data_IF_469224002235
#
_entry.id   IF_469224002235
#
_cell.length_a   1.000
_cell.length_b   1.000
_cell.length_c   1.000
_cell.angle_alpha   90.00
_cell.angle_beta   90.00
_cell.angle_gamma   90.00
#
_symmetry.space_group_name_H-M   'P 1'
#
loop_
_entity.id
_entity.type
_entity.pdbx_description
1 polymer ?
#
# COMPACT_ATOMS: atom_id res chain seq x y z
N UNK A 1 16.22 59.82 26.18
CA UNK A 1 16.49 58.36 25.64
C UNK A 1 17.61 58.41 24.50
N UNK A 2 18.96 57.66 24.70
CA UNK A 2 20.11 57.66 23.74
C UNK A 2 19.74 55.86 23.78
N UNK A 3 19.41 55.65 22.23
CA UNK A 3 19.61 54.30 21.85
C UNK A 3 20.57 54.03 22.07
N UNK A 4 21.45 52.92 22.43
CA UNK A 4 22.66 52.29 22.19
C UNK A 4 22.65 51.35 21.02
N UNK A 5 22.94 51.58 20.03
CA UNK A 5 23.18 50.54 18.84
C UNK A 5 24.36 49.70 19.33
N UNK A 6 24.12 48.86 20.22
CA UNK A 6 24.48 47.69 20.01
C UNK A 6 24.92 46.66 18.55
N UNK A 7 25.17 46.70 17.50
CA UNK A 7 25.03 45.50 16.45
C UNK A 7 26.51 44.61 16.65
N UNK A 8 26.12 43.50 16.91
CA UNK A 8 27.25 42.45 17.00
C UNK A 8 26.99 41.54 15.84
N UNK A 9 27.96 40.98 15.30
CA UNK A 9 27.97 39.47 14.34
C UNK A 9 27.90 38.40 15.50
N UNK A 10 27.24 37.59 15.60
CA UNK A 10 27.36 36.24 16.33
C UNK A 10 27.59 35.31 15.44
N UNK A 11 28.23 34.17 15.87
CA UNK A 11 28.19 33.10 14.84
C UNK A 11 28.25 32.04 16.26
N UNK A 12 27.65 30.40 15.82
CA UNK A 12 27.28 29.88 16.88
C UNK A 12 27.33 28.48 16.49
N UNK A 13 28.35 27.64 17.16
CA UNK A 13 28.68 26.29 16.31
C UNK A 13 28.60 25.60 17.81
N UNK A 14 27.92 24.38 17.77
CA UNK A 14 27.66 23.46 18.76
C UNK A 14 27.21 22.04 18.36
N UNK A 15 28.51 21.12 19.05
CA UNK A 15 28.44 19.86 18.88
C UNK A 15 27.78 18.94 20.03
N UNK A 16 27.14 18.01 20.20
CA UNK A 16 26.41 17.22 21.02
C UNK A 16 26.53 16.24 20.99
N UNK A 17 26.64 15.20 21.82
CA UNK A 17 26.20 13.78 22.05
C UNK A 17 24.88 13.19 23.15
N UNK A 18 24.32 12.96 22.52
CA UNK A 18 22.61 13.06 23.64
C UNK A 18 22.85 11.55 23.78
N UNK A 19 22.67 11.01 25.08
CA UNK A 19 22.47 9.63 25.85
C UNK A 19 21.04 9.79 26.74
N UNK A 20 20.18 9.14 26.18
CA UNK A 20 18.93 8.42 27.00
C UNK A 20 19.19 7.73 28.26
N UNK A 21 18.89 7.83 29.28
CA UNK A 21 18.73 6.89 30.44
C UNK A 21 17.60 6.33 30.40
N UNK A 22 17.44 4.86 30.09
CA UNK A 22 16.60 4.11 29.94
C UNK A 22 15.56 3.79 31.11
N UNK A 23 16.65 3.44 32.30
CA UNK A 23 16.14 2.92 33.59
C UNK A 23 14.93 4.52 34.09
N UNK A 24 15.25 5.43 33.68
CA UNK A 24 14.75 6.89 34.84
C UNK A 24 13.72 7.53 33.88
N UNK A 25 14.40 7.36 32.10
CA UNK A 25 13.34 8.59 31.44
C UNK A 25 14.59 9.49 30.93
N UNK A 26 15.33 9.72 31.38
CA UNK A 26 16.07 11.02 31.42
C UNK A 26 16.90 11.00 30.46
N UNK A 27 18.37 12.34 30.42
CA UNK A 27 19.09 12.08 29.14
C UNK A 27 19.89 12.90 29.71
N UNK A 28 21.45 12.56 29.51
CA UNK A 28 22.57 13.02 29.66
C UNK A 28 23.53 13.11 27.96
N UNK A 29 23.51 14.89 28.42
CA UNK A 29 24.46 15.47 26.73
C UNK A 29 25.55 15.79 27.39
N UNK A 30 26.49 15.34 26.60
CA UNK A 30 27.97 16.37 26.58
C UNK A 30 28.08 16.87 25.21
N UNK A 31 28.25 18.28 25.14
CA UNK A 31 28.19 19.19 24.51
C UNK A 31 29.55 19.93 24.42
N UNK A 32 30.02 20.31 23.04
CA UNK A 32 31.09 21.18 23.19
C UNK A 32 30.48 22.33 22.12
N UNK A 33 30.60 23.80 22.83
CA UNK A 33 30.39 25.00 21.86
C UNK A 33 31.63 25.94 22.04
N UNK A 34 31.22 26.70 20.68
CA UNK A 34 32.17 27.78 20.41
C UNK A 34 31.04 28.82 19.34
N UNK A 35 31.49 29.61 20.36
CA UNK A 35 30.80 30.97 19.64
C UNK A 35 32.16 32.03 19.73
N UNK A 36 31.86 32.67 18.25
CA UNK A 36 32.26 34.21 17.58
C UNK A 36 31.30 35.07 17.69
N UNK A 37 31.89 35.96 18.24
CA UNK A 37 30.94 37.47 18.82
C UNK A 37 32.26 38.46 18.31
N UNK A 38 31.42 39.38 17.41
CA UNK A 38 31.97 40.96 16.66
C UNK A 38 31.57 41.86 16.87
N UNK A 39 31.68 42.85 18.15
CA UNK A 39 30.85 44.32 18.01
C UNK A 39 31.30 44.85 16.68
N UNK A 40 29.96 45.20 16.14
CA UNK A 40 30.35 46.26 14.70
C UNK A 40 30.49 47.60 14.93
N UNK A 41 30.20 48.32 16.01
CA UNK A 41 29.61 49.77 16.60
C UNK A 41 30.98 50.12 17.55
N UNK A 42 31.28 49.43 17.64
CA UNK A 42 32.17 49.93 19.29
C UNK A 42 33.55 50.50 19.40
N UNK A 43 34.05 51.76 19.13
CA UNK A 43 35.27 52.04 18.73
C UNK A 43 36.00 51.52 19.62
N UNK A 44 37.05 50.40 19.69
CA UNK A 44 38.22 49.78 21.14
C UNK A 44 37.97 48.40 21.29
N UNK A 45 36.41 48.00 21.17
CA UNK A 45 35.58 46.20 21.08
C UNK A 45 36.60 45.65 20.46
N UNK A 46 37.53 44.93 20.68
CA UNK A 46 38.15 43.43 20.06
C UNK A 46 37.40 42.62 19.66
N UNK A 47 37.00 41.53 18.56
CA UNK A 47 36.46 40.37 18.15
C UNK A 47 36.95 39.56 19.08
N UNK A 48 36.14 38.49 19.67
CA UNK A 48 36.40 37.01 20.57
C UNK A 48 35.94 36.53 20.59
N UNK A 49 36.41 34.55 20.74
CA UNK A 49 35.71 33.84 20.59
C UNK A 49 35.68 33.47 22.30
N UNK A 50 34.35 33.04 22.35
CA UNK A 50 33.38 31.89 23.78
C UNK A 50 33.74 30.77 23.41
N UNK A 51 34.02 30.09 23.79
CA UNK A 51 34.07 28.33 23.82
C UNK A 51 33.32 27.59 25.43
N UNK A 52 33.11 26.82 25.52
CA UNK A 52 32.49 25.17 26.37
C UNK A 52 33.20 24.72 25.78
N UNK A 53 34.60 24.26 25.67
CA UNK A 53 35.28 22.71 25.10
C UNK A 53 34.43 21.35 25.68
N UNK A 54 34.12 21.77 26.92
CA UNK A 54 33.33 20.65 27.70
C UNK A 54 32.32 21.05 28.75
N UNK A 55 30.90 20.29 28.08
CA UNK A 55 30.14 20.59 29.02
C UNK A 55 29.11 19.26 29.07
N UNK A 56 28.36 18.79 30.19
CA UNK A 56 27.95 17.47 30.48
C UNK A 56 26.37 18.27 31.30
N UNK A 57 25.36 17.81 30.61
CA UNK A 57 23.83 18.73 31.08
C UNK A 57 23.25 17.05 31.19
N UNK A 58 22.59 17.36 32.43
CA UNK A 58 21.46 16.22 32.91
C UNK A 58 20.33 16.72 32.77
N UNK A 59 19.15 15.90 32.09
CA UNK A 59 18.01 16.04 32.45
C UNK A 59 16.83 15.18 32.87
N UNK A 60 16.48 15.18 33.89
CA UNK A 60 15.23 14.08 34.38
C UNK A 60 14.13 14.63 34.33
N UNK A 61 13.20 14.02 33.87
CA UNK A 61 11.97 14.34 34.15
C UNK A 61 11.05 12.93 35.55
N UNK A 62 10.91 13.82 36.94
CA UNK A 62 10.53 13.03 37.70
C UNK A 62 9.13 13.47 37.72
N UNK A 63 8.45 12.13 37.58
CA UNK A 63 6.97 11.68 37.71
C UNK A 63 6.84 11.97 36.29
N UNK A 64 7.38 11.96 35.70
CA UNK A 64 7.07 12.04 33.97
C UNK A 64 6.99 10.82 33.00
N UNK A 65 6.37 10.41 32.40
CA UNK A 65 6.41 8.98 31.72
C UNK A 65 7.97 8.90 30.81
N UNK A 66 8.25 7.67 31.43
CA UNK A 66 9.60 7.01 30.60
C UNK A 66 9.66 6.95 29.05
N UNK A 67 9.54 7.84 28.11
CA UNK A 67 8.92 7.37 26.55
C UNK A 67 9.85 5.88 26.51
N UNK A 68 11.18 5.67 26.62
CA UNK A 68 11.45 4.75 26.13
C UNK A 68 11.57 3.11 26.33
N UNK A 69 10.68 3.61 27.67
CA UNK A 69 9.94 1.97 28.01
C UNK A 69 8.69 2.33 27.53
N UNK A 70 7.93 2.93 27.02
CA UNK A 70 6.78 2.64 26.20
C UNK A 70 7.23 2.59 24.65
N UNK A 71 8.47 3.13 24.21
CA UNK A 71 8.99 2.63 22.51
C UNK A 71 9.31 1.49 22.55
N UNK A 72 10.09 0.63 23.50
CA UNK A 72 10.51 -0.37 23.58
C UNK A 72 9.61 -1.48 23.40
N UNK A 73 8.35 -1.54 23.68
CA UNK A 73 6.74 -2.05 23.50
C UNK A 73 6.52 -1.86 22.48
N UNK A 74 6.26 -0.46 21.91
CA UNK A 74 5.44 -0.25 20.48
C UNK A 74 6.73 -0.40 19.27
N UNK A 75 7.81 -0.42 19.57
CA UNK A 75 8.85 -0.17 18.15
C UNK A 75 8.95 -1.90 17.50
N UNK A 76 8.89 -3.07 18.44
CA UNK A 76 8.91 -4.18 17.90
C UNK A 76 7.71 -4.82 17.39
N UNK A 77 6.45 -4.06 17.99
CA UNK A 77 4.72 -4.02 17.52
C UNK A 77 5.25 -3.30 16.22
N UNK A 78 5.67 -2.67 16.14
CA UNK A 78 5.60 -1.25 14.33
C UNK A 78 6.52 -2.21 13.50
N UNK A 79 8.00 -2.79 14.21
CA UNK A 79 8.40 -3.55 13.02
C UNK A 79 8.16 -4.74 12.60
N UNK A 80 7.19 -5.66 13.57
CA UNK A 80 6.50 -6.77 12.51
C UNK A 80 5.04 -6.23 11.91
N UNK A 81 4.60 -5.38 11.91
CA UNK A 81 3.70 -4.80 11.24
C UNK A 81 4.35 -4.12 9.78
N UNK A 82 5.46 -3.40 9.75
CA UNK A 82 6.19 -3.34 8.73
C UNK A 82 6.48 -4.57 8.06
N UNK A 83 7.33 -5.84 8.85
CA UNK A 83 7.67 -6.86 8.21
C UNK A 83 6.46 -7.49 7.25
N UNK A 84 5.23 -7.81 8.25
CA UNK A 84 4.19 -8.36 7.53
C UNK A 84 3.25 -7.27 6.00
N UNK A 85 3.38 -6.36 6.40
CA UNK A 85 3.59 -5.14 5.13
C UNK A 85 3.97 -5.50 4.06
N UNK A 86 5.55 -5.79 4.00
CA UNK A 86 6.11 -5.70 3.04
C UNK A 86 6.14 -7.55 2.39
N UNK A 87 5.54 -8.31 3.31
CA UNK A 87 4.98 -9.78 2.30
C UNK A 87 3.40 -9.54 1.61
N UNK A 88 3.19 -8.53 2.65
CA UNK A 88 1.60 -8.35 1.82
C UNK A 88 1.80 -7.46 0.55
N UNK A 89 2.45 -6.66 0.23
CA UNK A 89 3.56 -6.13 -0.77
C UNK A 89 3.91 -7.16 -1.95
N UNK A 90 4.50 -7.82 -1.73
CA UNK A 90 5.27 -8.88 -2.34
C UNK A 90 3.84 -9.57 -3.31
N UNK A 91 2.98 -10.54 -2.25
CA UNK A 91 1.53 -10.52 -2.61
C UNK A 91 1.06 -10.27 -3.53
N UNK A 92 0.87 -8.58 -3.32
CA UNK A 92 0.21 -7.84 -4.14
C UNK A 92 0.22 -7.54 -5.70
N UNK A 93 2.35 -7.54 -5.25
CA UNK A 93 2.86 -7.83 -7.05
C UNK A 93 2.38 -8.71 -7.35
N UNK A 94 2.62 -10.43 -7.06
CA UNK A 94 2.19 -11.36 -7.50
C UNK A 94 0.98 -11.79 -8.05
N UNK A 95 -0.22 -11.00 -7.21
CA UNK A 95 -1.01 -11.12 -7.44
C UNK A 95 -1.65 -10.33 -8.74
N UNK A 96 -0.90 -8.78 -8.65
CA UNK A 96 -1.05 -8.14 -10.25
C UNK A 96 -0.31 -8.85 -11.22
N UNK A 97 0.96 -9.47 -10.89
CA UNK A 97 2.07 -10.21 -12.43
C UNK A 97 0.37 -11.32 -13.24
N UNK A 98 -0.35 -12.08 -11.54
CA UNK A 98 -1.10 -13.45 -12.39
C UNK A 98 -2.11 -13.21 -13.05
N UNK A 99 -2.63 -11.33 -12.43
CA UNK A 99 -3.66 -10.99 -13.08
C UNK A 99 -3.18 -10.61 -14.86
N UNK A 100 -2.26 -9.59 -14.91
CA UNK A 100 -1.93 -9.40 -16.39
C UNK A 100 -1.35 -10.60 -17.13
N UNK A 101 -1.14 -11.35 -16.40
CA UNK A 101 -0.71 -12.79 -17.21
C UNK A 101 -2.46 -13.57 -17.81
N UNK A 102 -3.60 -13.37 -16.85
CA UNK A 102 -4.75 -13.95 -17.37
C UNK A 102 -4.80 -13.18 -18.16
N UNK A 103 -4.94 -11.89 -18.63
CA UNK A 103 -5.72 -10.93 -19.10
C UNK A 103 -4.99 -10.83 -20.53
N UNK A 104 -3.86 -10.95 -20.57
CA UNK A 104 -3.10 -11.95 -21.87
C UNK A 104 -3.67 -13.13 -22.65
N UNK A 105 -3.61 -13.79 -21.50
CA UNK A 105 -4.74 -15.13 -21.73
C UNK A 105 -5.81 -15.36 -22.15
N UNK A 106 -6.78 -14.20 -21.86
CA UNK A 106 -8.29 -14.11 -22.36
C UNK A 106 -8.04 -13.19 -23.53
N UNK A 107 -7.35 -12.57 -23.66
CA UNK A 107 -7.00 -11.33 -25.02
C UNK A 107 -6.39 -12.62 -26.63
N UNK A 108 -5.56 -13.09 -25.88
CA UNK A 108 -5.41 -14.57 -26.95
C UNK A 108 -6.51 -15.17 -27.71
N UNK A 109 -7.10 -15.55 -26.13
CA UNK A 109 -8.29 -16.94 -26.61
C UNK A 109 -9.39 -15.89 -26.98
N UNK A 110 -9.68 -14.42 -27.02
CA UNK A 110 -10.38 -13.39 -27.90
C UNK A 110 -10.14 -13.59 -29.11
N UNK A 111 -9.35 -13.39 -29.62
CA UNK A 111 -8.93 -13.16 -30.79
C UNK A 111 -8.73 -14.96 -31.52
N UNK A 112 -8.87 -15.74 -30.86
CA UNK A 112 -8.83 -16.96 -31.59
C UNK A 112 -10.25 -17.17 -31.89
N UNK A 113 -11.26 -17.10 -30.98
CA UNK A 113 -12.45 -17.25 -30.93
C UNK A 113 -12.90 -16.44 -32.03
N UNK A 114 -12.11 -14.54 -32.16
CA UNK A 114 -12.99 -13.95 -33.33
C UNK A 114 -12.46 -14.37 -34.88
N UNK A 115 -11.73 -15.21 -34.39
CA UNK A 115 -10.97 -15.97 -36.01
C UNK A 115 -11.23 -16.82 -35.94
N UNK A 116 -11.82 -17.90 -35.43
CA UNK A 116 -12.72 -18.90 -35.91
C UNK A 116 -14.30 -18.63 -36.29
N UNK A 117 -14.68 -17.19 -35.54
CA UNK A 117 -16.30 -16.80 -36.20
C UNK A 117 -15.98 -16.17 -37.92
N UNK A 118 -15.05 -15.33 -37.45
CA UNK A 118 -14.65 -15.28 -38.93
C UNK A 118 -14.92 -16.06 -40.35
N UNK A 119 -13.85 -17.10 -40.22
CA UNK A 119 -13.82 -18.31 -40.84
C UNK A 119 -14.99 -19.42 -41.05
N UNK A 120 -16.15 -19.17 -40.04
CA UNK A 120 -17.45 -20.00 -39.80
C UNK A 120 -18.27 -19.26 -40.76
N UNK A 121 -18.18 -17.68 -40.25
CA UNK A 121 -19.28 -16.48 -41.19
C UNK A 121 -18.73 -16.65 -42.54
N UNK A 122 -17.93 -16.69 -43.05
CA UNK A 122 -17.18 -16.65 -44.48
C UNK A 122 -17.81 -17.86 -45.35
N UNK A 123 -17.60 -19.03 -44.92
CA UNK A 123 -18.02 -20.55 -45.31
C UNK A 123 -19.90 -20.32 -45.02
N UNK A 124 -20.33 -19.84 -44.30
CA UNK A 124 -21.53 -19.62 -44.43
C UNK A 124 -22.20 -19.31 -45.53
N UNK A 125 -21.84 -17.66 -45.75
CA UNK A 125 -21.82 -16.68 -46.62
C UNK A 125 -21.76 -17.76 -47.86
N UNK A 126 -20.56 -17.98 -48.13
CA UNK A 126 -20.35 -18.69 -49.27
C UNK A 126 -21.41 -19.76 -49.61
N UNK A 127 -21.99 -20.90 -48.55
CA UNK A 127 -22.83 -21.46 -48.86
C UNK A 127 -24.31 -20.81 -49.61
N UNK A 128 -24.62 -19.61 -48.86
CA UNK A 128 -25.55 -18.51 -48.57
C UNK A 128 -25.49 -18.51 -50.00
N UNK A 129 -24.31 -17.65 -50.87
CA UNK A 129 -24.40 -17.08 -51.88
C UNK A 129 -25.23 -18.78 -53.16
N UNK A 130 -24.15 -19.62 -53.10
CA UNK A 130 -24.79 -20.83 -54.01
C UNK A 130 -26.58 -21.14 -53.83
N UNK A 131 -26.86 -21.02 -52.59
CA UNK A 131 -28.21 -21.47 -52.25
C UNK A 131 -29.07 -20.61 -52.65
N UNK A 132 -28.78 -18.83 -52.89
CA UNK A 132 -29.34 -17.64 -53.43
C UNK A 132 -29.72 -17.97 -54.88
N UNK A 133 -28.32 -18.75 -55.64
CA UNK A 133 -28.73 -18.70 -56.90
C UNK A 133 -29.69 -19.83 -56.87
N UNK A 134 -29.10 -20.76 -56.83
CA UNK A 134 -30.79 -22.06 -56.53
C UNK A 134 -32.37 -21.32 -56.09
N UNK A 135 -32.45 -20.13 -55.57
CA UNK A 135 -33.41 -19.49 -55.75
C UNK A 135 -34.35 -20.48 -54.12
N UNK A 136 -32.98 -21.11 -53.11
CA UNK A 136 -33.52 -21.32 -51.85
C UNK A 136 -33.71 -19.85 -50.41
N UNK A 137 -32.88 -19.34 -51.00
CA UNK A 137 -32.65 -18.28 -49.62
C UNK A 137 -33.15 -16.86 -50.16
N UNK A 138 -33.77 -15.58 -49.36
CA UNK A 138 -33.95 -14.83 -49.74
C UNK A 138 -32.55 -13.57 -49.75
N UNK A 139 -33.21 -12.85 -50.54
CA UNK A 139 -31.51 -11.36 -50.78
C UNK A 139 -31.15 -10.92 -49.53
N UNK A 140 -32.53 -10.79 -48.34
CA UNK A 140 -32.57 -10.06 -47.19
C UNK A 140 -31.54 -11.20 -46.51
N UNK A 141 -31.50 -12.19 -46.27
CA UNK A 141 -30.96 -13.57 -45.63
C UNK A 141 -29.64 -13.33 -45.99
N UNK A 142 -29.18 -12.94 -47.38
CA UNK A 142 -27.67 -13.02 -47.95
C UNK A 142 -27.31 -12.11 -47.62
N UNK A 143 -27.72 -10.77 -47.42
CA UNK A 143 -26.99 -9.24 -46.96
C UNK A 143 -27.20 -9.28 -45.80
N UNK A 144 -28.00 -10.50 -44.34
CA UNK A 144 -27.87 -10.31 -43.46
C UNK A 144 -26.57 -11.47 -42.73
N UNK A 145 -26.48 -12.31 -43.86
CA UNK A 145 -25.23 -12.90 -43.77
C UNK A 145 -24.04 -12.07 -44.34
N UNK A 146 -23.91 -11.44 -44.94
CA UNK A 146 -22.76 -10.66 -45.64
C UNK A 146 -22.66 -9.59 -44.33
N UNK A 147 -23.38 -9.21 -43.67
CA UNK A 147 -23.36 -8.37 -42.62
C UNK A 147 -22.47 -9.13 -41.72
N UNK A 148 -23.01 -10.14 -41.41
CA UNK A 148 -21.80 -11.18 -40.45
C UNK A 148 -20.82 -11.17 -40.20
N UNK A 149 -20.22 -11.41 -41.76
CA UNK A 149 -18.92 -11.80 -42.05
C UNK A 149 -18.19 -10.07 -41.94
N UNK A 150 -19.09 -8.88 -42.34
CA UNK A 150 -18.04 -7.93 -41.73
C UNK A 150 -18.33 -7.46 -40.23
N UNK A 151 -18.78 -7.88 -39.10
CA UNK A 151 -18.79 -7.71 -38.39
C UNK A 151 -17.82 -8.84 -37.65
N UNK A 152 -17.60 -9.95 -38.28
CA UNK A 152 -16.67 -10.63 -37.87
C UNK A 152 -15.13 -10.06 -37.66
N UNK A 153 -15.15 -9.88 -39.52
CA UNK A 153 -14.03 -9.06 -39.54
C UNK A 153 -13.56 -7.91 -38.94
N UNK A 154 -14.26 -6.96 -38.43
CA UNK A 154 -14.32 -6.27 -37.65
C UNK A 154 -13.50 -6.63 -36.36
N UNK A 155 -14.65 -7.72 -35.17
CA UNK A 155 -14.18 -8.21 -34.64
C UNK A 155 -12.57 -9.05 -34.48
N UNK A 156 -12.08 -9.34 -35.22
CA UNK A 156 -10.69 -10.05 -35.11
C UNK A 156 -9.93 -8.85 -35.62
N UNK A 157 -10.32 -7.75 -36.03
CA UNK A 157 -9.21 -6.37 -35.87
C UNK A 157 -9.01 -5.86 -34.38
N UNK A 158 -10.46 -5.86 -33.92
CA UNK A 158 -10.41 -5.61 -32.61
C UNK A 158 -9.76 -6.33 -31.17
N UNK A 159 -10.24 -7.51 -31.52
CA UNK A 159 -9.18 -8.23 -30.04
C UNK A 159 -7.70 -8.75 -30.77
N UNK A 160 -7.17 -8.07 -32.01
CA UNK A 160 -5.89 -8.14 -32.35
C UNK A 160 -5.23 -7.02 -32.11
N UNK A 161 -6.35 -6.02 -31.28
CA UNK A 161 -5.72 -4.79 -30.73
C UNK A 161 -5.65 -4.89 -29.21
N UNK A 162 -6.79 -5.94 -28.75
CA UNK A 162 -6.90 -5.87 -27.15
C UNK A 162 -5.18 -6.85 -27.00
N UNK A 163 -5.12 -8.23 -27.86
CA UNK A 163 -4.33 -9.05 -27.43
C UNK A 163 -2.57 -7.54 -27.67
N UNK A 164 -2.84 -7.45 -28.44
CA UNK A 164 -0.88 -6.31 -28.24
C UNK A 164 -1.26 -5.43 -27.17
N UNK A 165 -2.73 -4.62 -27.04
CA UNK A 165 -2.21 -3.65 -25.75
C UNK A 165 -2.47 -4.98 -24.27
N UNK A 166 -2.57 -6.02 -24.14
CA UNK A 166 -2.51 -7.16 -23.10
C UNK A 166 -1.28 -7.19 -22.84
N UNK A 167 -0.69 -7.63 -24.09
CA UNK A 167 1.01 -8.10 -24.16
C UNK A 167 2.03 -6.86 -23.63
N UNK A 168 1.64 -5.44 -24.11
CA UNK A 168 2.07 -4.79 -23.92
C UNK A 168 2.01 -4.27 -22.52
N UNK A 169 1.03 -4.47 -21.90
CA UNK A 169 0.76 -3.99 -20.07
C UNK A 169 1.75 -4.88 -19.47
N UNK A 170 1.78 -6.53 -19.91
CA UNK A 170 2.41 -7.13 -19.51
C UNK A 170 4.23 -6.96 -19.22
N UNK A 171 4.11 -7.12 -20.25
CA UNK A 171 6.19 -6.69 -20.63
C UNK A 171 6.48 -5.16 -19.88
N UNK A 172 5.65 -4.41 -20.11
CA UNK A 172 6.11 -3.00 -19.36
C UNK A 172 6.24 -3.38 -18.14
N UNK A 173 4.75 -4.19 -16.96
CA UNK A 173 5.16 -4.51 -15.99
C UNK A 173 6.30 -5.32 -15.52
N UNK A 174 6.37 -6.47 -15.95
CA UNK A 174 7.85 -7.30 -15.89
C UNK A 174 9.13 -6.34 -16.43
N UNK A 175 9.01 -5.08 -17.24
CA UNK A 175 10.57 -4.55 -17.31
C UNK A 175 10.82 -5.34 -18.67
N UNK A 176 10.23 -6.14 -19.55
CA UNK A 176 10.40 -6.75 -20.53
C UNK A 176 10.79 -5.37 -21.54
N UNK A 177 11.59 -5.86 -22.79
CA UNK A 177 11.73 -5.19 -23.41
C UNK A 177 10.49 -5.44 -24.88
N UNK A 178 10.19 -4.49 -25.50
CA UNK A 178 9.22 -4.56 -27.11
C UNK A 178 9.61 -5.73 -27.72
N UNK A 179 10.57 -6.19 -27.52
CA UNK A 179 11.36 -7.52 -29.13
C UNK A 179 10.57 -9.05 -28.06
N UNK A 180 10.64 -8.77 -26.56
CA UNK A 180 10.16 -9.93 -26.28
C UNK A 180 8.60 -10.23 -26.57
N UNK A 181 8.54 -11.99 -26.72
CA UNK A 181 7.50 -12.25 -26.84
C UNK A 181 7.27 -13.49 -25.61
N UNK A 182 5.47 -13.19 -25.31
CA UNK A 182 4.98 -13.64 -23.93
C UNK A 182 4.24 -14.86 -24.73
N UNK A 183 3.99 -16.27 -24.51
CA UNK A 183 3.19 -17.03 -24.95
C UNK A 183 2.58 -17.21 -23.39
N UNK A 184 0.87 -17.33 -23.40
CA UNK A 184 0.36 -17.77 -22.35
C UNK A 184 -0.17 -18.94 -22.69
N UNK A 185 0.16 -19.57 -21.96
CA UNK A 185 -0.29 -21.21 -21.77
C UNK A 185 -1.55 -21.35 -20.94
N UNK A 186 -2.25 -22.11 -20.96
CA UNK A 186 -3.65 -22.17 -20.08
C UNK A 186 -3.07 -23.19 -19.01
N UNK A 187 -2.53 -22.69 -17.52
CA UNK A 187 -2.32 -23.50 -16.65
C UNK A 187 -3.59 -25.05 -16.57
N UNK A 188 -2.56 -26.23 -16.54
CA UNK A 188 -3.19 -27.77 -15.79
C UNK A 188 -4.22 -27.11 -14.28
N UNK A 189 -5.33 -27.01 -14.39
CA UNK A 189 -6.34 -27.16 -13.02
C UNK A 189 -6.17 -28.15 -12.04
N UNK A 190 -6.07 -27.68 -11.14
CA UNK A 190 -5.79 -28.21 -9.70
C UNK A 190 -6.76 -28.47 -9.51
N UNK A 191 -7.53 -29.09 -8.28
CA UNK A 191 -8.37 -29.39 -7.33
C UNK A 191 -8.44 -28.33 -6.07
N UNK A 192 -9.66 -28.05 -6.29
CA UNK A 192 -9.32 -26.75 -5.23
C UNK A 192 -9.81 -27.06 -4.27
N UNK A 193 -9.04 -27.21 -3.02
CA UNK A 193 -9.54 -27.61 -1.61
C UNK A 193 -10.98 -27.23 -1.34
N UNK A 194 -11.50 -27.48 -0.25
CA UNK A 194 -12.36 -26.46 0.51
C UNK A 194 -11.63 -26.09 2.01
N UNK A 195 -11.82 -24.36 1.76
CA UNK A 195 -11.42 -23.97 2.79
C UNK A 195 -12.01 -23.86 4.24
N UNK A 196 -11.56 -23.85 5.32
CA UNK A 196 -12.26 -23.55 6.25
C UNK A 196 -12.25 -22.38 7.26
N UNK A 197 -13.31 -21.16 6.87
CA UNK A 197 -13.05 -19.78 7.97
C UNK A 197 -12.56 -19.80 9.01
N UNK A 198 -12.20 -20.94 9.84
CA UNK A 198 -11.93 -20.74 10.97
C UNK A 198 -10.24 -20.44 11.09
N UNK A 199 -9.49 -21.43 10.14
CA UNK A 199 -7.77 -22.03 9.47
C UNK A 199 -8.02 -19.87 9.25
N UNK A 200 -8.73 -19.93 7.81
CA UNK A 200 -7.97 -18.85 7.43
C UNK A 200 -8.02 -17.35 8.34
N UNK A 201 -8.68 -17.70 9.02
CA UNK A 201 -9.22 -16.27 10.10
C UNK A 201 -7.81 -16.29 11.41
N UNK A 202 -7.79 -17.18 11.67
CA UNK A 202 -6.32 -17.46 12.67
C UNK A 202 -5.13 -17.47 12.02
N UNK A 203 -4.95 -17.77 10.80
CA UNK A 203 -3.47 -17.54 10.01
C UNK A 203 -3.64 -16.06 9.46
N UNK A 204 -4.82 -15.20 9.14
CA UNK A 204 -4.88 -14.00 8.89
C UNK A 204 -4.31 -13.43 10.19
N UNK A 205 -5.22 -13.53 11.42
CA UNK A 205 -4.73 -12.68 12.51
C UNK A 205 -3.52 -12.49 13.08
N UNK A 206 -2.53 -13.98 12.58
CA UNK A 206 -1.42 -14.13 12.91
C UNK A 206 -0.02 -13.36 12.44
N UNK A 207 -0.46 -13.30 10.86
CA UNK A 207 0.75 -13.07 10.06
C UNK A 207 0.07 -12.00 9.28
N UNK A 208 -1.37 -11.19 9.06
CA UNK A 208 -1.70 -10.13 8.12
C UNK A 208 -0.92 -8.87 8.85
N UNK A 209 -0.74 -7.02 8.66
CA UNK A 209 -0.52 -6.50 9.13
C UNK A 209 -1.46 -5.26 10.01
N UNK A 210 -2.64 -5.73 9.57
CA UNK A 210 -3.70 -5.67 10.11
C UNK A 210 -3.88 -5.93 11.18
N UNK A 211 -3.77 -7.30 12.32
CA UNK A 211 -3.54 -7.48 13.73
C UNK A 211 -2.56 -6.85 14.04
N UNK A 212 -1.32 -6.90 13.75
CA UNK A 212 -0.23 -5.74 14.63
C UNK A 212 -0.57 -5.20 14.34
N UNK A 213 -1.09 -4.29 13.40
CA UNK A 213 -1.53 -2.40 13.53
C UNK A 213 -2.63 -2.25 14.44
N UNK A 214 -3.22 -3.20 14.70
CA UNK A 214 -4.58 -3.03 15.60
C UNK A 214 -3.75 -3.03 17.15
N UNK A 215 -3.13 -4.27 17.52
CA UNK A 215 -2.14 -3.88 18.47
C UNK A 215 -1.49 -2.82 18.83
N UNK A 216 -0.66 -2.17 18.01
CA UNK A 216 -0.02 -0.75 18.34
C UNK A 216 -0.64 0.18 18.52
N UNK A 217 -1.72 0.30 17.69
CA UNK A 217 -2.26 1.50 17.85
C UNK A 217 -3.39 1.28 19.15
N UNK A 218 -3.79 0.55 19.99
CA UNK A 218 -4.38 0.41 21.23
C UNK A 218 -3.20 0.65 22.14
N UNK A 219 -1.87 0.22 22.00
CA UNK A 219 -0.77 0.61 23.02
C UNK A 219 -0.04 2.00 22.69
N UNK A 220 -0.47 2.54 21.44
CA UNK A 220 0.14 4.05 21.46
C UNK A 220 -1.13 5.17 22.18
N UNK A 221 -2.55 4.52 22.39
CA UNK A 221 -3.08 5.19 22.55
C UNK A 221 -3.40 4.70 24.38
N UNK A 222 -2.88 3.78 24.83
CA UNK A 222 -2.50 3.91 26.12
C UNK A 222 -0.99 4.83 26.70
N UNK A 223 -0.22 4.85 25.47
CA UNK A 223 0.64 5.51 25.76
C UNK A 223 0.53 6.90 26.28
N UNK A 224 -0.25 7.33 24.83
CA UNK A 224 -0.86 8.95 25.43
C UNK A 224 -1.34 9.40 26.46
N UNK A 225 -2.42 8.42 27.02
CA UNK A 225 -3.27 8.50 28.03
C UNK A 225 -1.94 8.64 29.47
N UNK A 226 -1.22 7.65 29.25
CA UNK A 226 -0.22 7.08 30.48
C UNK A 226 0.65 8.75 30.52
N UNK A 227 1.04 9.43 29.09
CA UNK A 227 1.28 10.50 28.89
C UNK A 227 1.25 11.98 29.64
N UNK A 228 -0.18 12.28 28.83
CA UNK A 228 -1.00 13.17 29.87
C UNK A 228 -1.11 13.19 31.13
N UNK A 229 -1.06 11.55 31.84
CA UNK A 229 -1.01 11.50 33.31
C UNK A 229 0.46 11.79 33.81
N UNK A 230 1.33 11.26 33.18
CA UNK A 230 2.79 12.22 33.72
C UNK A 230 2.64 13.21 33.22
N UNK A 231 2.36 13.80 32.55
CA UNK A 231 3.07 15.49 32.25
C UNK A 231 1.96 16.34 33.25
N UNK A 232 1.03 15.68 33.86
CA UNK A 232 0.35 16.31 35.01
C UNK A 232 1.16 16.31 36.33
N UNK A 233 2.17 15.90 36.48
CA UNK A 233 2.60 15.33 37.84
C UNK A 233 4.39 16.06 37.22
N UNK A 234 5.06 15.93 36.45
CA UNK A 234 5.90 16.07 35.86
C UNK A 234 6.68 17.23 36.88
N UNK A 235 7.70 16.87 37.14
CA UNK A 235 8.79 18.01 37.60
C UNK A 235 10.43 17.95 36.73
N UNK A 236 10.53 18.68 36.53
CA UNK A 236 12.22 18.54 36.30
C UNK A 236 13.23 19.18 36.26
N UNK A 237 13.83 18.17 36.36
CA UNK A 237 15.78 18.08 37.06
C UNK A 237 16.33 18.24 36.14
N UNK A 238 16.93 19.70 36.40
CA UNK A 238 18.23 19.94 35.29
C UNK A 238 19.62 20.12 35.79
N UNK A 239 20.37 19.52 35.65
CA UNK A 239 21.85 19.72 36.09
C UNK A 239 22.94 20.35 34.90
N UNK A 240 23.72 20.99 34.72
CA UNK A 240 24.88 20.85 34.00
C UNK A 240 26.17 21.19 34.73
N UNK A 241 27.33 21.21 34.07
CA UNK A 241 28.48 21.12 34.69
C UNK A 241 29.61 21.29 33.58
N UNK A 242 30.05 22.64 33.36
CA UNK A 242 31.34 22.82 32.11
C UNK A 242 31.88 23.90 31.97
N UNK A 243 33.11 23.65 31.65
CA UNK A 243 34.24 24.83 31.37
C UNK A 243 34.19 25.74 30.13
N UNK A 244 34.18 27.15 30.83
CA UNK A 244 34.25 27.94 29.43
C UNK A 244 35.81 28.54 29.21
N UNK A 245 36.15 29.24 28.15
CA UNK A 245 37.07 30.07 27.87
C UNK A 245 36.41 31.51 26.76
N UNK A 246 37.36 32.22 27.23
CA UNK A 246 37.19 33.50 26.27
C UNK A 246 38.79 33.92 25.82
N UNK A 247 38.98 33.97 24.38
CA UNK A 247 40.27 34.74 23.97
C UNK A 247 39.74 35.38 22.64
N UNK A 248 40.51 36.07 22.52
CA UNK A 248 40.50 36.12 20.72
C UNK A 248 41.09 35.95 19.55
N UNK A 249 41.77 34.64 20.14
CA UNK A 249 42.06 33.43 19.27
C UNK A 249 41.55 32.43 19.65
N UNK A 250 40.90 31.82 18.39
CA UNK A 250 40.33 30.19 18.62
C UNK A 250 40.71 29.33 19.64
N UNK A 251 42.07 29.25 19.28
CA UNK A 251 42.73 28.07 19.71
C UNK A 251 43.01 28.52 21.18
N UNK A 252 43.47 29.27 21.69
CA UNK A 252 43.57 29.98 22.74
C UNK A 252 42.02 29.97 23.82
N UNK A 253 41.40 30.27 23.25
CA UNK A 253 39.97 30.32 24.17
C UNK A 253 39.78 28.84 24.26
N UNK A 254 39.76 27.53 23.70
CA UNK A 254 39.88 26.15 23.66
C UNK A 254 40.85 25.72 24.62
N UNK A 255 41.58 26.26 24.97
CA UNK A 255 43.16 25.89 25.56
C UNK A 255 43.38 26.61 27.00
N UNK A 256 42.98 27.69 26.79
CA UNK A 256 43.43 28.73 27.72
C UNK A 256 41.93 28.61 28.80
N UNK A 257 41.33 27.65 29.44
CA UNK A 257 40.37 27.93 30.09
C UNK A 257 40.46 28.27 31.19
N UNK A 258 39.05 28.97 31.37
CA UNK A 258 39.07 30.31 33.04
C UNK A 258 38.85 29.44 33.63
N UNK A 259 39.53 29.91 35.24
CA UNK A 259 39.48 29.49 36.35
C UNK A 259 37.54 29.46 37.16
N UNK A 260 37.04 29.19 35.74
CA UNK A 260 35.15 29.36 35.95
C UNK A 260 34.50 28.40 36.09
N UNK A 261 34.62 27.42 36.61
CA UNK A 261 33.37 26.65 36.37
C UNK A 261 32.01 26.77 37.04
N UNK A 262 30.93 26.35 35.69
CA UNK A 262 29.46 26.46 35.50
C UNK A 262 28.88 24.96 36.06
N UNK A 263 28.44 25.79 37.20
CA UNK A 263 27.65 24.27 37.60
C UNK A 263 26.02 24.90 38.30
N UNK A 264 25.21 24.38 37.45
CA UNK A 264 24.00 25.26 37.23
C UNK A 264 22.81 23.96 37.86
N UNK A 265 22.23 24.00 38.41
CA UNK A 265 21.08 22.72 39.07
C UNK A 265 19.60 23.69 39.11
N UNK A 266 18.85 23.17 38.51
CA UNK A 266 17.76 23.73 38.24
C UNK A 266 16.21 22.71 38.33
N UNK A 267 15.19 23.03 39.53
CA UNK A 267 14.24 22.51 39.06
C UNK A 267 12.51 22.81 38.23
N UNK A 268 11.99 22.68 37.57
CA UNK A 268 10.91 23.59 36.80
C UNK A 268 9.70 22.58 37.21
N UNK A 269 9.48 23.62 38.29
CA UNK A 269 7.35 22.86 39.16
C UNK A 269 6.82 23.69 38.30
N UNK A 270 5.72 23.38 37.61
CA UNK A 270 4.20 23.75 37.42
C UNK A 270 3.83 23.71 38.46
N UNK A 271 3.45 25.53 39.03
CA UNK A 271 2.57 25.80 40.09
C UNK A 271 0.63 25.90 39.68
N UNK A 272 0.63 26.38 38.66
CA UNK A 272 -0.90 26.64 38.56
C UNK A 272 -0.78 26.87 36.78
N UNK A 273 -2.24 25.72 36.10
CA UNK A 273 -2.26 25.51 35.30
C UNK A 273 -4.20 25.79 34.41
N UNK A 274 -4.82 26.35 35.60
CA UNK A 274 -6.00 26.18 35.55
C UNK A 274 -7.09 25.13 35.49
N UNK A 275 -6.73 24.28 35.39
CA UNK A 275 -7.17 23.30 34.87
C UNK A 275 -6.72 22.22 33.72
N UNK A 276 -5.47 22.78 32.69
CA UNK A 276 -5.32 22.54 31.48
C UNK A 276 -4.86 21.32 31.22
N UNK A 277 -3.68 20.73 32.54
CA UNK A 277 -3.58 19.59 32.12
C UNK A 277 -4.33 18.16 32.62
N UNK A 278 -5.39 18.97 33.43
CA UNK A 278 -6.63 17.63 33.95
C UNK A 278 -7.64 17.79 32.86
N UNK A 279 -7.44 18.74 31.81
CA UNK A 279 -8.31 18.73 30.84
C UNK A 279 -7.61 17.56 29.90
N UNK A 280 -6.71 17.79 29.26
CA UNK A 280 -5.66 17.08 28.42
C UNK A 280 -5.75 15.56 29.07
N UNK A 281 -5.90 14.84 30.21
CA UNK A 281 -5.54 14.24 30.78
C UNK A 281 -7.29 13.19 30.12
N UNK A 282 -8.18 14.19 30.65
CA UNK A 282 -9.52 13.67 29.93
C UNK A 282 -9.62 13.39 28.34
N UNK A 283 -8.94 14.67 27.75
CA UNK A 283 -8.93 14.62 26.38
C UNK A 283 -8.02 13.13 25.55
N UNK A 284 -7.54 13.11 26.35
CA UNK A 284 -6.35 11.26 26.03
C UNK A 284 -7.47 10.25 26.42
N UNK A 285 -8.11 10.39 27.39
CA UNK A 285 -9.02 9.33 28.11
C UNK A 285 -10.10 8.98 26.96
N UNK A 286 -10.47 10.25 26.70
CA UNK A 286 -12.10 10.11 25.66
C UNK A 286 -11.42 9.71 24.09
N UNK A 287 -10.43 9.87 23.74
CA UNK A 287 -9.40 9.68 22.54
C UNK A 287 -9.32 8.04 22.69
N UNK A 288 -8.68 7.43 23.31
CA UNK A 288 -8.25 5.93 24.22
C UNK A 288 -9.73 5.52 23.89
N UNK A 289 -10.53 5.82 23.96
CA UNK A 289 -12.05 5.49 23.95
C UNK A 289 -12.65 5.58 22.35
N UNK A 290 -12.53 6.12 22.11
CA UNK A 290 -12.80 6.56 20.47
C UNK A 290 -12.51 5.41 19.77
N UNK A 291 -10.58 5.67 19.79
CA UNK A 291 -9.77 4.66 19.25
C UNK A 291 -9.74 2.70 19.67
N UNK A 292 -10.45 2.78 20.92
CA UNK A 292 -10.90 1.45 21.21
C UNK A 292 -12.07 1.05 20.60
N UNK A 293 -13.10 1.79 20.64
CA UNK A 293 -14.28 1.56 20.12
C UNK A 293 -13.71 1.09 18.16
N UNK A 294 -13.03 2.29 17.35
CA UNK A 294 -13.08 2.26 16.04
C UNK A 294 -12.34 0.85 15.93
N UNK A 295 -11.83 0.28 16.67
CA UNK A 295 -10.19 -0.46 16.45
C UNK A 295 -11.19 -2.17 16.61
N UNK A 296 -12.45 -1.99 17.59
CA UNK A 296 -13.24 -3.33 17.86
C UNK A 296 -14.16 -3.50 16.82
N UNK A 297 -14.59 -2.40 15.45
CA UNK A 297 -15.66 -2.29 14.60
C UNK A 297 -14.38 -2.69 13.67
N UNK A 298 -13.49 -2.19 13.16
CA UNK A 298 -12.27 -2.63 12.35
C UNK A 298 -11.86 -3.98 12.33
N UNK A 299 -12.01 -4.53 13.68
CA UNK A 299 -11.61 -6.05 13.79
C UNK A 299 -13.07 -6.75 13.35
N UNK A 300 -14.74 -6.14 13.82
CA UNK A 300 -15.31 -6.95 13.31
C UNK A 300 -15.55 -6.86 11.27
N UNK A 301 -15.32 -5.86 10.65
CA UNK A 301 -15.18 -5.73 9.34
C UNK A 301 -14.24 -6.62 8.80
N UNK A 302 -13.02 -6.97 9.06
CA UNK A 302 -12.05 -7.67 8.77
C UNK A 302 -12.38 -8.63 8.80
N UNK A 303 -12.72 -9.48 10.00
CA UNK A 303 -13.40 -10.75 10.63
C UNK A 303 -14.74 -11.20 9.15
N UNK A 304 -15.46 -9.74 8.83
CA UNK A 304 -16.45 -10.13 8.02
C UNK A 304 -16.00 -10.41 6.18
N UNK A 305 -14.95 -9.23 6.04
CA UNK A 305 -14.07 -9.66 5.04
C UNK A 305 -13.51 -10.87 4.56
N UNK A 306 -12.91 -11.59 5.90
CA UNK A 306 -11.99 -13.06 5.44
C UNK A 306 -13.53 -14.10 5.06
N UNK A 307 -14.76 -13.49 6.44
CA UNK A 307 -15.64 -14.43 5.63
C UNK A 307 -15.88 -14.64 4.39
N UNK A 308 -16.26 -13.43 3.54
CA UNK A 308 -16.74 -13.28 2.15
C UNK A 308 -15.72 -13.66 1.36
N UNK A 309 -14.23 -13.39 1.66
CA UNK A 309 -13.20 -14.19 0.94
C UNK A 309 -13.22 -15.79 0.81
N UNK A 310 -13.33 -16.14 1.74
CA UNK A 310 -13.40 -17.54 1.94
C UNK A 310 -14.72 -18.31 1.58
N UNK A 311 -16.21 -17.96 1.28
CA UNK A 311 -17.21 -18.17 0.75
C UNK A 311 -17.35 -17.67 -0.66
N UNK A 312 -16.25 -16.93 -1.17
CA UNK A 312 -16.37 -16.85 -2.57
C UNK A 312 -15.07 -17.55 -3.24
N UNK A 313 -14.22 -17.97 -2.69
CA UNK A 313 -13.35 -18.76 -2.89
C UNK A 313 -13.79 -20.33 -2.82
N UNK A 314 -14.83 -20.95 -2.47
CA UNK A 314 -15.11 -22.18 -1.88
C UNK A 314 -16.67 -22.39 -2.70
N UNK A 315 -16.84 -20.91 -3.37
CA UNK A 315 -18.18 -20.96 -4.55
C UNK A 315 -17.22 -20.91 -5.71
N UNK A 316 -15.73 -20.46 -6.28
CA UNK A 316 -15.44 -20.55 -7.47
C UNK A 316 -15.31 -21.84 -8.30
N UNK A 317 -15.00 -22.83 -7.19
CA UNK A 317 -14.94 -24.43 -7.74
C UNK A 317 -16.13 -24.87 -8.67
N UNK A 318 -16.67 -24.84 -8.05
CA UNK A 318 -18.23 -25.09 -8.71
C UNK A 318 -18.78 -23.48 -9.44
N UNK A 319 -18.48 -23.09 -9.37
CA UNK A 319 -18.84 -21.72 -11.03
C UNK A 319 -17.49 -21.81 -12.14
N UNK A 320 -16.61 -22.60 -11.96
CA UNK A 320 -15.80 -23.12 -12.87
C UNK A 320 -16.04 -24.18 -13.68
N UNK A 321 -16.66 -25.12 -12.68
CA UNK A 321 -16.77 -26.43 -13.17
C UNK A 321 -18.10 -26.28 -13.89
N UNK A 322 -19.37 -25.41 -13.46
CA UNK A 322 -20.30 -24.76 -14.43
C UNK A 322 -20.29 -24.42 -15.22
N UNK A 323 -19.25 -23.47 -15.86
CA UNK A 323 -19.09 -22.14 -16.68
C UNK A 323 -18.27 -23.64 -17.70
N UNK A 324 -17.49 -24.33 -17.33
CA UNK A 324 -16.82 -25.44 -17.89
C UNK A 324 -17.99 -26.50 -18.89
N UNK A 325 -18.70 -26.87 -18.28
CA UNK A 325 -19.94 -27.61 -18.41
C UNK A 325 -20.87 -27.02 -19.66
N UNK A 326 -20.95 -25.90 -19.41
CA UNK A 326 -21.92 -24.86 -20.33
C UNK A 326 -20.94 -24.53 -21.62
N UNK A 327 -19.42 -24.03 -21.42
CA UNK A 327 -18.70 -23.77 -22.88
C UNK A 327 -18.63 -25.58 -23.41
N UNK A 328 -18.65 -26.52 -22.99
CA UNK A 328 -19.29 -27.55 -23.78
C UNK A 328 -20.52 -27.86 -24.35
N UNK A 329 -21.25 -27.81 -23.52
CA UNK A 329 -22.55 -28.14 -24.08
C UNK A 329 -23.21 -27.06 -25.34
N UNK A 330 -22.46 -25.60 -25.27
CA UNK A 330 -22.88 -24.26 -26.08
C UNK A 330 -21.82 -24.92 -27.62
N UNK A 331 -20.48 -25.09 -27.44
CA UNK A 331 -19.92 -25.50 -28.19
C UNK A 331 -20.90 -26.83 -29.62
N UNK A 332 -21.02 -27.50 -28.54
CA UNK A 332 -22.02 -28.95 -29.13
C UNK A 332 -22.92 -28.59 -30.10
N UNK A 333 -24.03 -27.70 -28.92
CA UNK A 333 -24.91 -26.88 -30.01
C UNK A 333 -24.33 -26.10 -31.28
N UNK A 334 -23.82 -25.54 -31.07
CA UNK A 334 -23.41 -24.63 -31.80
C UNK A 334 -23.23 -25.38 -33.24
N UNK A 335 -22.10 -26.90 -33.36
CA UNK A 335 -22.01 -27.34 -33.87
C UNK A 335 -23.01 -28.37 -35.22
N UNK A 336 -23.94 -28.70 -34.29
CA UNK A 336 -25.56 -29.01 -34.54
C UNK A 336 -26.39 -28.17 -35.59
N UNK A 337 -26.12 -27.03 -34.82
CA UNK A 337 -27.06 -25.92 -35.34
C UNK A 337 -26.33 -25.77 -36.70
N UNK A 338 -24.70 -25.11 -36.94
CA UNK A 338 -23.92 -25.29 -38.27
C UNK A 338 -24.61 -26.20 -39.27
N UNK A 339 -24.79 -27.89 -38.84
CA UNK A 339 -25.01 -29.04 -39.39
C UNK A 339 -26.55 -28.70 -40.07
N UNK A 340 -27.35 -28.47 -39.15
CA UNK A 340 -29.10 -28.09 -39.20
C UNK A 340 -29.37 -26.97 -40.15
N UNK A 341 -28.86 -25.76 -40.34
CA UNK A 341 -28.49 -25.27 -41.32
C UNK A 341 -27.96 -25.60 -42.63
N UNK A 342 -27.05 -25.87 -42.72
CA UNK A 342 -26.63 -26.46 -44.00
C UNK A 342 -27.38 -27.45 -44.60
N UNK A 343 -28.68 -28.34 -43.75
CA UNK A 343 -29.17 -28.83 -44.91
C UNK A 343 -30.73 -27.73 -44.31
N UNK A 344 -30.59 -26.91 -44.10
CA UNK A 344 -31.90 -25.96 -43.99
C UNK A 344 -32.60 -26.05 -43.37
N UNK A 345 -32.54 -26.68 -42.65
CA UNK A 345 -33.84 -27.18 -41.04
C UNK A 345 -33.90 -25.84 -40.23
N UNK A 346 -32.87 -25.21 -40.32
CA UNK A 346 -33.03 -23.93 -39.01
C UNK A 346 -32.62 -22.53 -40.16
N UNK A 347 -32.73 -21.43 -39.43
CA UNK A 347 -33.14 -20.04 -40.06
C UNK A 347 -31.60 -19.71 -39.63
N UNK A 348 -31.31 -18.39 -40.01
CA UNK A 348 -30.18 -17.70 -39.60
C UNK A 348 -29.98 -17.10 -38.51
N UNK A 349 -31.08 -17.22 -37.44
CA UNK A 349 -31.70 -16.31 -36.77
C UNK A 349 -30.95 -17.00 -35.55
N UNK A 350 -31.85 -18.70 -35.57
CA UNK A 350 -31.42 -19.61 -34.93
C UNK A 350 -30.06 -20.23 -34.69
N UNK A 351 -29.05 -19.75 -35.95
CA UNK A 351 -27.70 -20.19 -36.09
C UNK A 351 -26.88 -18.81 -35.40
N UNK A 352 -27.91 -17.85 -35.55
CA UNK A 352 -27.13 -16.42 -34.48
C UNK A 352 -26.95 -16.90 -33.43
N UNK A 353 -28.59 -17.54 -32.45
CA UNK A 353 -28.35 -17.62 -31.18
C UNK A 353 -27.60 -18.46 -30.68
N UNK A 354 -27.37 -19.81 -31.34
CA UNK A 354 -26.42 -20.43 -30.92
C UNK A 354 -25.06 -20.31 -31.20
N UNK A 355 -24.31 -19.09 -31.89
CA UNK A 355 -23.03 -18.71 -31.66
C UNK A 355 -22.70 -17.53 -30.64
N UNK A 356 -23.81 -17.25 -30.47
CA UNK A 356 -23.85 -15.69 -29.26
C UNK A 356 -23.73 -16.50 -28.28
N UNK A 357 -24.17 -17.69 -28.12
CA UNK A 357 -24.73 -19.18 -27.10
C UNK A 357 -23.47 -19.13 -26.35
N UNK A 358 -22.50 -19.81 -27.68
CA UNK A 358 -20.96 -20.63 -27.45
C UNK A 358 -20.11 -19.57 -27.22
N UNK A 359 -20.04 -18.59 -27.62
CA UNK A 359 -19.01 -17.25 -28.21
C UNK A 359 -19.11 -16.75 -26.06
N UNK A 360 -20.58 -16.32 -25.66
CA UNK A 360 -20.56 -16.12 -24.25
C UNK A 360 -20.19 -17.18 -23.26
N UNK A 361 -20.54 -18.79 -23.61
CA UNK A 361 -20.28 -19.35 -22.53
C UNK A 361 -18.58 -19.59 -22.51
N UNK A 362 -17.83 -19.68 -23.71
CA UNK A 362 -16.46 -19.77 -23.93
C UNK A 362 -16.21 -18.21 -22.79
N UNK A 363 -16.26 -17.05 -23.71
CA UNK A 363 -16.14 -15.98 -22.58
C UNK A 363 -16.08 -16.09 -21.00
N UNK A 364 -17.01 -16.39 -20.66
CA UNK A 364 -17.36 -16.73 -19.47
C UNK A 364 -16.45 -18.25 -18.42
N UNK A 365 -16.01 -18.83 -19.73
CA UNK A 365 -15.27 -20.29 -19.34
C UNK A 365 -14.07 -20.08 -18.85
N UNK A 366 -13.34 -18.73 -19.68
CA UNK A 366 -12.05 -18.54 -19.44
C UNK A 366 -11.85 -17.11 -18.97
N UNK A 367 -12.96 -16.50 -17.99
CA UNK A 367 -13.15 -15.21 -17.33
C UNK A 367 -12.89 -16.14 -15.91
N UNK A 368 -13.77 -17.44 -15.43
CA UNK A 368 -13.86 -18.10 -14.60
C UNK A 368 -12.37 -18.59 -14.17
N UNK A 369 -11.87 -18.88 -15.22
CA UNK A 369 -10.08 -19.38 -14.64
C UNK A 369 -9.12 -18.40 -14.08
N UNK A 370 -9.51 -17.00 -14.20
CA UNK A 370 -8.83 -15.76 -13.73
C UNK A 370 -9.09 -16.05 -12.01
N UNK A 371 -10.53 -15.81 -11.93
CA UNK A 371 -11.36 -15.78 -10.24
C UNK A 371 -10.48 -16.67 -9.48
#
# INVERSE_FOLDING_TARGET
YKYVRNNSLQMNGEISIDQNIWLMGGKISVSSSLQYIDPLNTSGANKYYMSVPFGVTLSQPIFGVNNLKWQRRIEPLRYKEAKAAFLEDVERVTLRTITYYFQLLMAKENLHIAQQNKLNADRIYEIAQARREMGQISENELLQLKLSVLKATSSVTKEQSGLNAAMFQLRSFLGLSEQDSIDALIPDMMDYPNIAYYDVLTKAQENNPFAQNIRRRQLEADFEVAQAKGNRRQIDLYASVGYTGQDQKLRSAYRDLMDYQVVQVGLKIPILDWGKRKGRVKVAESNREVISSRLKQEQMDFNQDIFLLVEQFNNQAEQFRIAKEADEIAQRRYNTSVESFMIGKINTLDLNDAQLSKDNARGKYVSEMHL
#
